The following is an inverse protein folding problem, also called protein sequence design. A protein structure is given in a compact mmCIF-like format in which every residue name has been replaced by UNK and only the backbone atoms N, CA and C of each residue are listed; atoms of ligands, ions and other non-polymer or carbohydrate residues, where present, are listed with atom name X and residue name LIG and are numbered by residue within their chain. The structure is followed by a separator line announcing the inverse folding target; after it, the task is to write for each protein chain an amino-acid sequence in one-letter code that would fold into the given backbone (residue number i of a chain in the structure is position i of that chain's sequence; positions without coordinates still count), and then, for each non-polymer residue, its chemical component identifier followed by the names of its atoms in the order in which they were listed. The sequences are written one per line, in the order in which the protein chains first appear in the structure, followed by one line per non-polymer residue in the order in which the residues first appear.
data_IF_156919915320
#
_entry.id   IF_156919915320
#
_cell.length_a   1.000
_cell.length_b   1.000
_cell.length_c   1.000
_cell.angle_alpha   90.00
_cell.angle_beta   90.00
_cell.angle_gamma   90.00
#
_symmetry.space_group_name_H-M   'P 1'
#
loop_
_entity.id
_entity.type
_entity.pdbx_description
1 polymer ?
#
# COMPACT_ATOMS: atom_id res chain seq x y z
N UNK A 1 5.73 38.98 10.99
CA UNK A 1 4.33 38.00 10.83
C UNK A 1 4.12 37.57 11.96
N UNK A 2 2.82 37.30 12.41
CA UNK A 2 2.19 36.50 13.25
C UNK A 2 2.30 35.44 12.93
N UNK A 3 3.29 34.39 13.29
CA UNK A 3 2.89 32.93 13.97
C UNK A 3 1.64 32.68 14.40
N UNK A 4 0.46 32.24 13.56
CA UNK A 4 -0.79 31.70 14.31
C UNK A 4 -0.50 30.33 14.63
N UNK A 5 -0.22 30.03 15.95
CA UNK A 5 0.29 28.80 16.33
C UNK A 5 -1.20 28.23 16.36
N UNK A 6 -1.42 26.83 15.71
CA UNK A 6 -2.91 26.21 15.91
C UNK A 6 -2.80 25.15 16.59
N UNK A 7 -3.02 24.97 17.44
CA UNK A 7 -3.02 23.64 19.05
C UNK A 7 -2.87 22.96 18.72
N UNK A 8 -3.84 22.35 17.76
CA UNK A 8 -4.37 21.22 17.61
C UNK A 8 -4.87 20.69 16.33
N UNK A 9 -3.97 20.21 15.16
CA UNK A 9 -4.27 20.15 13.96
C UNK A 9 -5.36 18.73 13.59
N UNK A 10 -6.55 18.61 13.46
CA UNK A 10 -6.75 16.91 12.70
C UNK A 10 -7.13 17.34 11.43
N UNK A 11 -6.40 16.76 10.71
CA UNK A 11 -6.69 16.56 9.24
C UNK A 11 -7.51 15.29 8.74
N UNK A 12 -8.51 15.18 8.18
CA UNK A 12 -9.11 14.01 7.73
C UNK A 12 -9.08 14.36 5.90
N UNK A 13 -8.35 13.26 5.64
CA UNK A 13 -7.97 13.41 3.75
C UNK A 13 -8.85 12.04 3.20
N UNK A 14 -9.89 12.52 2.46
CA UNK A 14 -10.79 11.39 1.79
C UNK A 14 -9.87 11.45 0.06
N UNK A 15 -9.41 10.40 -0.93
CA UNK A 15 -9.18 10.54 -1.76
C UNK A 15 -9.67 9.25 -2.94
N UNK A 16 -9.61 9.17 -3.78
CA UNK A 16 -9.79 8.48 -5.00
C UNK A 16 -8.15 8.27 -5.93
N UNK A 17 -7.09 7.28 -6.02
CA UNK A 17 -6.25 7.36 -6.96
C UNK A 17 -6.14 5.76 -7.73
N UNK A 18 -6.13 5.91 -9.24
CA UNK A 18 -5.39 4.66 -9.68
C UNK A 18 -4.63 4.13 -8.99
N UNK A 19 -4.78 2.31 -9.44
CA UNK A 19 -3.66 1.58 -8.93
C UNK A 19 -2.52 2.31 -9.51
N UNK A 20 -1.83 2.52 -10.69
CA UNK A 20 -1.03 3.21 -11.06
C UNK A 20 -0.17 4.00 -10.92
N UNK A 21 -1.06 5.23 -10.26
CA UNK A 21 -1.07 6.26 -9.88
C UNK A 21 -0.05 6.06 -8.70
N UNK A 22 -1.20 5.21 -7.61
CA UNK A 22 -0.25 4.89 -6.28
C UNK A 22 0.80 4.03 -6.35
N UNK A 23 1.08 2.96 -6.96
CA UNK A 23 2.09 2.43 -7.40
C UNK A 23 3.63 3.20 -8.20
N UNK A 24 3.35 4.35 -8.74
CA UNK A 24 4.48 5.27 -9.26
C UNK A 24 4.45 6.93 -8.45
N UNK A 25 3.44 6.75 -7.03
CA UNK A 25 3.45 8.10 -6.88
C UNK A 25 4.14 7.88 -5.18
N UNK A 26 4.16 6.86 -5.17
CA UNK A 26 4.71 6.19 -3.45
C UNK A 26 5.58 5.71 -3.09
N UNK A 27 6.74 5.86 -2.55
CA UNK A 27 8.20 5.85 -2.32
C UNK A 27 7.93 4.07 -0.98
N UNK A 28 9.38 3.13 -1.29
CA UNK A 28 8.91 2.60 0.13
C UNK A 28 9.43 3.10 1.56
N UNK A 29 10.26 4.41 1.32
CA UNK A 29 10.15 5.75 2.60
C UNK A 29 8.92 5.61 3.07
N UNK A 30 7.80 6.18 2.46
CA UNK A 30 6.22 6.33 2.39
C UNK A 30 5.42 5.70 3.36
N UNK A 31 5.91 4.02 2.86
CA UNK A 31 5.34 2.59 3.34
C UNK A 31 6.22 2.41 4.83
N UNK A 32 7.25 2.81 5.15
CA UNK A 32 8.13 2.43 6.14
C UNK A 32 7.97 3.23 7.27
N UNK A 33 8.59 4.59 6.61
CA UNK A 33 8.12 5.89 7.28
C UNK A 33 7.10 5.87 8.27
N UNK A 34 5.61 5.07 7.55
CA UNK A 34 4.11 4.97 8.37
C UNK A 34 3.16 5.95 8.15
N UNK A 35 4.08 6.54 6.64
CA UNK A 35 2.60 8.00 6.31
C UNK A 35 1.65 7.35 5.62
N UNK A 36 1.92 5.83 4.93
CA UNK A 36 0.78 5.52 3.58
C UNK A 36 0.03 4.60 5.08
N UNK A 37 0.52 3.75 6.06
CA UNK A 37 -0.15 3.24 6.86
C UNK A 37 -1.15 3.77 7.86
N UNK A 38 -1.05 5.18 8.01
CA UNK A 38 -2.30 6.06 8.78
C UNK A 38 -3.54 6.14 7.80
N UNK A 39 -3.24 5.36 6.37
CA UNK A 39 -4.60 5.67 5.61
C UNK A 39 -5.70 4.83 6.08
N UNK A 40 -6.65 4.10 5.24
CA UNK A 40 -7.76 3.12 5.24
C UNK A 40 -7.46 3.40 3.52
N UNK A 41 -6.86 2.20 3.29
CA UNK A 41 -6.72 1.96 2.05
C UNK A 41 -7.73 1.00 1.59
N UNK A 42 -8.96 0.83 0.55
CA UNK A 42 -9.86 0.03 -0.12
C UNK A 42 -9.49 -0.23 -1.49
N UNK A 43 -9.43 -1.29 -1.90
CA UNK A 43 -8.89 -1.62 -3.33
C UNK A 43 -10.82 -2.18 -4.33
N UNK A 44 -10.95 -1.11 -5.24
CA UNK A 44 -12.24 -1.40 -5.42
C UNK A 44 -11.83 -1.97 -7.13
N UNK A 45 -12.78 -2.92 -7.40
CA UNK A 45 -12.52 -3.16 -8.58
C UNK A 45 -13.91 -2.12 -10.00
N UNK A 46 -13.15 -1.90 -10.97
CA UNK A 46 -14.17 -1.13 -11.42
C UNK A 46 -14.79 -1.96 -12.36
N UNK A 47 -16.07 -2.13 -11.83
CA UNK A 47 -17.18 -2.41 -12.98
C UNK A 47 -17.76 -1.36 -14.19
N UNK A 48 -17.30 -2.57 -15.26
CA UNK A 48 -17.54 -1.73 -16.01
C UNK A 48 -18.75 -1.23 -16.81
N UNK A 49 -20.28 -1.88 -16.46
CA UNK A 49 -21.06 -1.37 -16.43
C UNK A 49 -21.43 0.32 -15.75
N UNK A 50 -21.30 1.59 -16.28
CA UNK A 50 -21.81 2.50 -16.46
C UNK A 50 -22.96 2.66 -16.25
N UNK A 51 -24.21 1.59 -15.34
CA UNK A 51 -25.67 2.29 -15.27
C UNK A 51 -25.72 3.95 -15.24
N UNK A 52 -25.86 4.31 -15.93
CA UNK A 52 -26.31 5.89 -16.00
C UNK A 52 -27.59 5.75 -14.85
N UNK A 53 -26.82 5.35 -13.61
CA UNK A 53 -27.71 6.57 -12.22
C UNK A 53 -28.56 7.45 -12.92
N UNK A 54 -29.33 7.83 -12.44
CA UNK A 54 -30.39 8.75 -13.11
C UNK A 54 -29.43 9.73 -11.75
N UNK A 55 -29.13 11.32 -12.42
CA UNK A 55 -29.18 12.49 -10.97
C UNK A 55 -30.01 11.87 -10.13
N UNK A 56 -29.65 11.36 -8.73
CA UNK A 56 -30.30 11.53 -7.91
C UNK A 56 -29.89 12.57 -7.02
N UNK A 57 -31.22 13.52 -6.68
CA UNK A 57 -31.04 14.57 -6.40
C UNK A 57 -30.91 14.66 -4.78
N UNK A 58 -29.55 14.39 -4.42
CA UNK A 58 -29.63 13.86 -2.99
C UNK A 58 -30.02 15.46 -2.64
N UNK A 59 -31.30 15.72 -1.78
CA UNK A 59 -31.66 16.54 -0.63
C UNK A 59 -30.30 16.86 0.16
N UNK A 60 -29.44 18.05 -0.10
CA UNK A 60 -28.26 18.24 0.59
C UNK A 60 -29.09 18.76 2.35
N UNK A 61 -29.93 19.24 1.95
CA UNK A 61 -30.35 19.85 3.61
C UNK A 61 -30.66 18.65 4.21
N UNK A 62 -31.33 17.36 4.07
CA UNK A 62 -31.59 16.42 4.71
C UNK A 62 -29.50 16.02 5.19
N UNK A 63 -28.61 15.49 3.76
CA UNK A 63 -27.81 15.23 4.32
C UNK A 63 -26.69 16.37 5.08
N UNK A 64 -27.02 17.43 5.50
CA UNK A 64 -26.60 18.52 6.47
C UNK A 64 -27.27 18.07 7.97
N UNK A 65 -28.35 18.40 7.95
CA UNK A 65 -29.20 17.83 9.08
C UNK A 65 -28.36 16.74 9.86
N UNK A 66 -28.30 15.29 8.82
CA UNK A 66 -27.63 14.25 9.89
C UNK A 66 -26.44 14.65 10.12
N UNK A 67 -25.46 14.91 9.26
CA UNK A 67 -24.08 14.80 9.57
C UNK A 67 -24.01 16.15 10.74
N UNK A 68 -25.06 17.51 10.71
CA UNK A 68 -24.79 18.18 12.00
C UNK A 68 -25.52 16.91 13.29
N UNK A 69 -26.45 16.86 13.32
CA UNK A 69 -27.39 15.68 14.10
C UNK A 69 -25.49 14.73 14.94
N UNK A 70 -24.77 13.94 13.86
CA UNK A 70 -23.96 13.20 14.46
C UNK A 70 -22.23 13.82 14.79
N UNK A 71 -22.49 15.03 14.58
CA UNK A 71 -21.21 15.97 14.93
C UNK A 71 -21.56 16.28 15.98
N UNK A 72 -22.99 16.78 16.83
CA UNK A 72 -23.06 17.05 18.22
C UNK A 72 -23.32 15.92 18.83
N UNK A 73 -23.96 14.70 18.19
CA UNK A 73 -23.45 13.62 19.25
C UNK A 73 -22.40 13.43 19.57
N UNK A 74 -21.60 13.52 18.45
CA UNK A 74 -20.01 13.25 19.25
C UNK A 74 -19.17 14.09 19.62
N UNK A 75 -18.83 15.68 19.72
CA UNK A 75 -18.95 16.28 21.19
C UNK A 75 -19.77 15.62 22.25
N UNK A 76 -20.77 15.10 22.27
CA UNK A 76 -21.68 14.62 23.75
C UNK A 76 -20.99 12.97 23.50
N UNK A 77 -20.38 12.63 22.80
CA UNK A 77 -20.15 10.92 23.30
C UNK A 77 -19.36 10.73 24.48
N UNK A 78 -19.86 10.06 25.01
CA UNK A 78 -18.74 9.32 26.49
C UNK A 78 -17.62 8.85 25.76
N UNK A 79 -16.92 8.47 27.33
CA UNK A 79 -15.57 7.50 26.50
C UNK A 79 -15.71 6.20 26.08
N UNK A 80 -15.37 5.70 25.37
CA UNK A 80 -14.92 4.02 25.27
C UNK A 80 -14.11 3.41 26.07
N UNK A 81 -14.53 2.72 27.23
CA UNK A 81 -14.08 1.93 27.88
C UNK A 81 -13.39 0.58 27.71
N UNK A 82 -14.18 0.16 26.40
CA UNK A 82 -13.97 -1.33 25.88
C UNK A 82 -14.47 -1.69 25.39
N UNK A 83 -14.80 -3.02 24.69
CA UNK A 83 -15.67 -3.88 23.93
C UNK A 83 -16.59 -4.91 25.33
N UNK A 84 -17.72 -5.05 24.71
CA UNK A 84 -18.59 -6.29 25.19
C UNK A 84 -18.13 -7.34 24.88
N UNK A 85 -18.50 -8.60 25.84
CA UNK A 85 -18.09 -10.09 26.03
C UNK A 85 -17.78 -10.32 25.02
N UNK A 86 -19.29 -10.74 23.79
CA UNK A 86 -19.17 -11.00 22.61
C UNK A 86 -18.57 -10.35 21.29
N UNK A 87 -18.23 -8.78 21.36
CA UNK A 87 -17.56 -8.07 20.51
C UNK A 87 -15.42 -8.67 21.24
N UNK A 88 -15.42 -8.84 22.30
CA UNK A 88 -14.40 -9.06 22.44
C UNK A 88 -14.10 -10.40 22.17
N UNK A 89 -14.74 -11.61 21.98
CA UNK A 89 -14.61 -12.83 21.71
C UNK A 89 -14.25 -12.23 20.03
N UNK A 90 -15.45 -12.08 18.99
CA UNK A 90 -15.35 -12.00 17.92
C UNK A 90 -13.81 -11.18 17.53
N UNK A 91 -13.53 -10.58 18.09
CA UNK A 91 -12.23 -9.13 18.03
C UNK A 91 -10.72 -10.40 18.65
N UNK A 92 -11.32 -11.38 19.18
CA UNK A 92 -9.75 -12.21 19.32
C UNK A 92 -10.03 -12.93 18.25
N UNK A 93 -10.89 -13.77 17.89
CA UNK A 93 -10.45 -14.91 16.63
C UNK A 93 -9.98 -14.00 15.66
N UNK A 94 -10.85 -13.06 15.59
CA UNK A 94 -10.11 -12.28 14.23
C UNK A 94 -8.42 -12.06 14.07
N UNK A 95 -8.11 -11.48 15.71
CA UNK A 95 -7.38 -11.10 15.87
C UNK A 95 -5.82 -12.31 15.78
N UNK A 96 -6.27 -13.38 15.93
CA UNK A 96 -5.77 -14.70 16.29
C UNK A 96 -4.80 -15.15 14.77
N UNK A 97 -6.33 -14.71 13.53
CA UNK A 97 -6.53 -15.22 12.67
C UNK A 97 -5.37 -14.15 11.50
N UNK A 98 -5.26 -12.96 12.51
CA UNK A 98 -4.10 -11.76 11.66
C UNK A 98 -2.54 -12.27 11.79
N UNK A 99 -2.48 -12.79 13.12
CA UNK A 99 -1.27 -13.22 13.40
C UNK A 99 -0.90 -14.51 12.68
N UNK A 100 -1.92 -15.58 12.39
CA UNK A 100 -1.30 -16.13 11.86
C UNK A 100 -1.32 -15.84 10.49
N UNK A 101 -1.46 -15.02 9.73
CA UNK A 101 -1.31 -13.88 8.28
C UNK A 101 -0.17 -13.36 8.79
N UNK A 102 0.03 -12.98 9.92
CA UNK A 102 1.88 -11.84 10.03
C UNK A 102 3.04 -12.67 10.33
N UNK A 103 2.58 -14.10 10.66
CA UNK A 103 3.52 -14.74 11.09
C UNK A 103 4.21 -16.05 9.15
N UNK A 104 3.24 -15.38 8.65
CA UNK A 104 3.72 -15.84 6.95
C UNK A 104 5.10 -15.45 6.42
N UNK A 105 5.04 -15.53 5.30
CA UNK A 105 6.07 -15.15 4.13
C UNK A 105 5.44 -13.99 4.15
N UNK A 106 5.78 -12.66 4.51
CA UNK A 106 5.74 -11.41 4.02
C UNK A 106 7.02 -10.71 3.65
N UNK A 107 6.84 -9.97 2.79
CA UNK A 107 7.36 -8.75 2.25
C UNK A 107 7.47 -7.71 3.42
N UNK A 108 8.67 -6.31 3.35
CA UNK A 108 8.63 -5.53 4.57
C UNK A 108 7.55 -4.70 4.44
N UNK A 109 7.18 -4.20 2.95
CA UNK A 109 5.67 -3.40 2.71
C UNK A 109 4.36 -4.34 3.45
N UNK A 110 4.55 -5.51 2.77
CA UNK A 110 3.19 -6.11 3.81
C UNK A 110 3.13 -5.84 5.13
N UNK A 111 4.08 -6.69 5.69
CA UNK A 111 4.20 -6.36 7.16
C UNK A 111 3.77 -5.25 7.41
N UNK A 112 4.33 -4.07 7.13
CA UNK A 112 4.58 -2.57 7.34
C UNK A 112 2.65 -2.07 7.79
N UNK A 113 2.32 -2.78 6.08
CA UNK A 113 0.58 -2.24 6.88
C UNK A 113 0.09 -3.11 6.97
N UNK A 114 0.01 -4.50 7.50
CA UNK A 114 -1.05 -5.02 8.25
C UNK A 114 -0.35 -5.00 10.28
N UNK A 115 0.73 -4.50 10.27
CA UNK A 115 1.12 -3.79 11.16
C UNK A 115 -0.43 -2.96 12.17
N UNK A 116 -0.92 -2.50 11.12
CA UNK A 116 -1.63 -1.33 11.15
C UNK A 116 -3.28 -1.75 11.52
N UNK A 117 -3.14 -2.55 10.89
CA UNK A 117 -5.19 -3.15 10.56
C UNK A 117 -5.54 -3.67 11.91
N UNK A 118 -5.21 -4.14 12.93
CA UNK A 118 -5.80 -3.81 13.90
C UNK A 118 -6.43 -2.62 15.15
N UNK A 119 -5.32 -1.75 14.79
CA UNK A 119 -5.62 -0.53 15.33
C UNK A 119 -7.09 0.07 14.27
N UNK A 120 -6.64 0.30 13.35
CA UNK A 120 -7.70 0.64 12.20
C UNK A 120 -8.93 0.20 12.48
N UNK A 121 -9.60 -1.39 12.69
CA UNK A 121 -10.48 -1.96 12.91
C UNK A 121 -10.84 -1.47 14.56
N UNK A 122 -9.87 -1.53 15.23
CA UNK A 122 -10.46 -0.34 17.07
C UNK A 122 -11.37 0.83 16.70
N UNK A 123 -10.64 1.70 15.99
CA UNK A 123 -11.26 2.91 15.43
C UNK A 123 -12.63 2.64 15.00
N UNK A 124 -12.67 1.96 13.91
CA UNK A 124 -13.68 1.64 12.81
C UNK A 124 -14.58 0.96 13.81
N UNK A 125 -14.10 0.62 14.50
CA UNK A 125 -15.37 -0.14 15.47
C UNK A 125 -16.21 0.48 16.46
N UNK A 126 -15.41 1.69 17.26
CA UNK A 126 -15.58 2.71 18.03
C UNK A 126 -16.48 3.38 17.12
N UNK A 127 -16.34 4.30 15.87
CA UNK A 127 -16.89 5.02 15.54
C UNK A 127 -18.51 4.66 14.37
N UNK A 128 -18.33 2.97 14.49
CA UNK A 128 -19.96 2.35 14.26
C UNK A 128 -20.37 2.64 15.53
N UNK A 129 -20.04 1.92 16.88
CA UNK A 129 -20.66 2.21 17.93
C UNK A 129 -21.48 3.24 18.70
N UNK A 130 -20.69 4.56 17.74
CA UNK A 130 -21.36 5.70 17.43
C UNK A 130 -22.03 5.99 16.93
N UNK A 131 -22.11 5.92 15.79
CA UNK A 131 -23.29 5.82 14.96
C UNK A 131 -24.11 4.65 15.46
N UNK A 132 -24.31 3.88 16.21
CA UNK A 132 -25.37 3.63 16.29
C UNK A 132 -26.01 3.72 17.66
N UNK A 133 -25.83 4.83 18.26
CA UNK A 133 -25.69 5.50 19.26
C UNK A 133 -24.80 4.68 20.46
N UNK A 134 -24.60 3.96 20.58
CA UNK A 134 -23.76 3.44 22.27
C UNK A 134 -23.20 4.62 22.74
N UNK A 135 -22.40 5.41 22.29
CA UNK A 135 -21.86 6.41 22.42
C UNK A 135 -22.96 7.69 23.52
N UNK A 136 -23.94 7.41 23.44
CA UNK A 136 -24.49 8.15 24.39
C UNK A 136 -24.73 8.15 26.07
N UNK A 137 -23.79 7.06 26.46
CA UNK A 137 -23.90 7.10 27.64
C UNK A 137 -22.52 7.49 28.22
N UNK A 138 -22.19 8.17 29.50
CA UNK A 138 -20.82 8.59 29.81
C UNK A 138 -19.61 7.99 29.78
N UNK A 139 -19.86 6.54 29.71
CA UNK A 139 -18.96 5.42 29.16
C UNK A 139 -20.07 3.88 28.64
N UNK A 140 -19.04 3.71 27.77
CA UNK A 140 -19.88 2.83 26.79
C UNK A 140 -18.57 2.07 25.86
N UNK A 141 -18.92 0.89 25.81
CA UNK A 141 -18.43 -0.29 25.58
C UNK A 141 -19.21 -0.49 24.22
N UNK A 142 -17.78 -0.72 23.24
CA UNK A 142 -18.23 -1.52 21.97
C UNK A 142 -19.16 -3.06 21.59
N UNK A 143 -20.01 -2.87 21.36
CA UNK A 143 -21.28 -3.93 21.14
C UNK A 143 -20.58 -4.73 20.01
N UNK A 144 -21.14 -5.74 19.37
CA UNK A 144 -20.79 -7.17 18.75
C UNK A 144 -21.42 -6.78 17.77
N UNK A 145 -22.11 -5.77 17.08
CA UNK A 145 -22.96 -4.81 16.15
C UNK A 145 -22.14 -4.16 15.47
N UNK A 146 -21.72 -3.50 16.42
CA UNK A 146 -20.26 -2.69 15.90
C UNK A 146 -18.85 -3.08 15.45
N UNK A 147 -18.78 -4.35 16.02
CA UNK A 147 -17.44 -4.98 15.83
C UNK A 147 -17.52 -5.44 14.22
N UNK A 148 -18.61 -6.59 13.92
CA UNK A 148 -18.87 -7.45 13.19
C UNK A 148 -18.70 -6.72 11.53
N UNK A 149 -19.29 -5.48 11.25
CA UNK A 149 -19.03 -4.64 10.20
C UNK A 149 -17.32 -3.86 10.16
N UNK A 150 -16.79 -4.07 11.36
CA UNK A 150 -15.16 -3.29 11.24
C UNK A 150 -14.19 -4.49 10.87
N UNK A 151 -14.69 -5.89 11.67
CA UNK A 151 -13.86 -6.90 11.29
C UNK A 151 -13.55 -7.08 9.70
N UNK A 152 -15.27 -6.90 9.08
CA UNK A 152 -15.20 -7.13 7.58
C UNK A 152 -14.21 -6.45 6.49
N UNK A 153 -14.53 -4.88 7.43
CA UNK A 153 -13.65 -3.86 6.63
C UNK A 153 -11.94 -4.29 6.79
N UNK A 154 -11.77 -5.19 8.26
CA UNK A 154 -10.48 -5.63 8.07
C UNK A 154 -9.59 -6.82 7.63
N UNK A 155 -10.66 -7.21 7.01
CA UNK A 155 -10.31 -8.47 6.27
C UNK A 155 -10.03 -8.15 5.12
N UNK A 156 -11.10 -6.64 3.91
CA UNK A 156 -10.67 -6.33 2.93
C UNK A 156 -9.16 -5.56 2.99
N UNK A 157 -9.18 -4.99 4.49
CA UNK A 157 -7.43 -4.14 4.56
C UNK A 157 -6.59 -4.93 4.61
N UNK A 158 -6.77 -6.31 4.97
CA UNK A 158 -5.74 -7.69 5.06
C UNK A 158 -5.93 -7.66 3.44
N UNK A 159 -6.72 -8.45 2.60
CA UNK A 159 -6.12 -8.44 1.09
C UNK A 159 -5.94 -7.38 0.43
N UNK A 160 -6.12 -6.01 0.90
CA UNK A 160 -5.10 -4.88 0.29
C UNK A 160 -4.00 -5.08 0.50
N UNK A 161 -3.77 -5.25 1.62
CA UNK A 161 -2.82 -5.13 2.27
C UNK A 161 -1.44 -6.02 1.50
N UNK A 162 -2.12 -7.24 0.97
CA UNK A 162 -1.28 -8.35 0.33
C UNK A 162 -1.29 -8.40 -1.24
N UNK A 163 -2.15 -7.20 -1.78
CA UNK A 163 -2.08 -7.10 -3.27
C UNK A 163 -1.48 -6.49 -3.15
N UNK A 164 -1.10 -4.77 -2.47
CA UNK A 164 -0.63 -3.74 -2.71
C UNK A 164 0.69 -4.18 -2.51
N UNK A 165 1.09 -4.95 -1.18
CA UNK A 165 2.62 -4.93 -1.15
C UNK A 165 3.19 -5.95 -2.10
N UNK A 166 2.72 -7.33 -2.66
CA UNK A 166 2.89 -7.52 -3.71
C UNK A 166 3.31 -6.82 -5.15
N UNK A 167 2.49 -6.07 -5.77
CA UNK A 167 2.43 -5.28 -6.86
C UNK A 167 3.65 -4.03 -6.49
N UNK A 168 3.92 -3.64 -5.30
CA UNK A 168 4.74 -2.33 -5.16
C UNK A 168 6.08 -2.81 -5.28
N UNK A 169 6.35 -4.36 -4.26
CA UNK A 169 7.40 -5.14 -4.36
C UNK A 169 7.81 -5.24 -5.99
N UNK A 170 7.13 -5.73 -6.73
CA UNK A 170 7.50 -6.40 -8.28
C UNK A 170 7.55 -4.85 -8.89
N UNK A 171 7.29 -3.74 -8.60
CA UNK A 171 7.41 -2.43 -9.61
C UNK A 171 8.88 -1.82 -8.90
N UNK A 172 9.24 -1.66 -7.82
CA UNK A 172 10.32 -1.52 -7.00
C UNK A 172 11.30 -2.52 -7.90
N UNK A 173 11.32 -3.55 -7.61
CA UNK A 173 12.38 -4.91 -8.84
C UNK A 173 12.42 -4.33 -10.08
N UNK A 174 11.44 -4.18 -10.39
CA UNK A 174 11.39 -3.61 -11.97
C UNK A 174 11.97 -2.54 -12.25
N UNK A 175 12.01 -1.13 -11.56
CA UNK A 175 12.64 0.05 -11.50
C UNK A 175 14.06 -0.24 -10.39
N UNK A 176 14.42 -0.67 -10.39
CA UNK A 176 15.87 -0.79 -9.55
C UNK A 176 16.49 -1.63 -11.07
N UNK A 177 16.40 -3.00 -11.81
CA UNK A 177 16.75 -3.21 -12.77
C UNK A 177 16.66 -2.43 -13.65
N UNK A 178 15.75 -1.63 -13.69
CA UNK A 178 15.88 -0.49 -15.07
C UNK A 178 17.03 0.74 -14.81
N UNK A 179 17.14 0.86 -13.40
CA UNK A 179 18.09 1.73 -12.43
C UNK A 179 19.47 1.03 -12.99
N UNK A 180 19.54 0.08 -12.96
CA UNK A 180 20.97 0.03 -13.24
C UNK A 180 21.34 -0.61 -14.49
N UNK A 181 20.23 -1.34 -15.08
CA UNK A 181 20.61 -1.02 -16.76
C UNK A 181 20.92 -0.03 -17.56
N UNK A 182 20.14 1.07 -17.32
CA UNK A 182 20.35 2.81 -17.14
C UNK A 182 21.95 2.58 -16.96
N UNK A 183 22.62 2.79 -16.23
CA UNK A 183 23.75 2.82 -15.63
C UNK A 183 24.81 2.11 -16.31
N UNK A 184 24.43 1.42 -17.21
CA UNK A 184 25.40 0.54 -18.40
C UNK A 184 25.18 1.01 -19.58
N UNK A 185 26.33 1.68 -19.95
CA UNK A 185 26.66 2.51 -21.30
C UNK A 185 26.44 1.38 -22.07
N UNK A 186 25.92 0.98 -23.31
CA UNK A 186 26.41 0.37 -24.08
C UNK A 186 27.92 0.28 -24.82
N UNK A 187 28.05 -1.28 -25.01
CA UNK A 187 29.64 -1.03 -25.51
C UNK A 187 30.23 -0.84 -24.15
N UNK A 188 30.47 -0.30 -23.03
CA UNK A 188 31.30 0.28 -21.84
C UNK A 188 31.28 -1.35 -21.16
N UNK A 189 32.25 -2.06 -20.80
CA UNK A 189 32.66 -3.03 -19.50
C UNK A 189 32.70 -2.23 -18.11
N UNK A 190 32.18 -2.53 -17.61
CA UNK A 190 31.44 -2.06 -16.29
C UNK A 190 31.98 -2.64 -15.04
N UNK A 191 32.85 -2.43 -14.24
CA UNK A 191 32.99 -3.52 -12.77
C UNK A 191 32.19 -3.22 -12.10
N UNK A 192 32.05 -4.14 -10.90
CA UNK A 192 31.04 -4.12 -9.93
C UNK A 192 31.19 -2.88 -8.89
N UNK A 193 32.45 -2.60 -9.08
CA UNK A 193 32.85 -1.58 -8.27
C UNK A 193 32.50 -0.36 -8.69
N UNK A 194 32.41 -0.19 -9.54
CA UNK A 194 32.03 1.26 -10.83
C UNK A 194 30.48 1.25 -10.65
N UNK A 195 30.04 0.31 -10.76
CA UNK A 195 28.49 0.22 -10.47
C UNK A 195 28.19 0.49 -9.23
N UNK A 196 29.06 -0.07 -7.99
CA UNK A 196 28.56 0.19 -6.76
C UNK A 196 28.75 1.90 -6.05
N UNK A 197 29.97 2.31 -6.88
CA UNK A 197 29.97 4.09 -7.04
C UNK A 197 29.16 4.80 -7.53
N UNK A 198 28.65 4.32 -8.75
CA UNK A 198 27.57 4.81 -9.62
C UNK A 198 26.24 4.65 -9.12
N UNK A 199 25.95 3.63 -8.41
CA UNK A 199 24.63 3.38 -7.82
C UNK A 199 24.56 3.22 -6.24
N UNK A 200 25.15 4.24 -5.52
CA UNK A 200 25.56 4.20 -3.88
C UNK A 200 24.48 3.62 -3.06
N UNK A 201 23.50 3.83 -3.95
CA UNK A 201 22.05 3.17 -2.57
C UNK A 201 22.21 1.56 -2.68
N UNK A 202 22.91 1.18 -3.48
CA UNK A 202 22.80 -0.29 -3.34
C UNK A 202 24.13 -1.33 -2.33
N UNK A 203 23.30 -2.08 -2.19
CA UNK A 203 25.25 -3.26 -1.32
C UNK A 203 24.94 -4.24 -2.18
N UNK A 204 26.38 -4.44 -2.12
CA UNK A 204 26.74 -5.70 -2.82
C UNK A 204 25.97 -6.66 -3.37
N UNK A 205 25.20 -6.98 -2.71
CA UNK A 205 24.07 -8.28 -2.39
C UNK A 205 23.45 -8.08 -2.92
N UNK A 206 22.77 -6.56 -3.32
CA UNK A 206 21.53 -6.35 -3.62
C UNK A 206 21.76 -6.04 -5.07
N UNK A 207 22.66 -5.50 -5.38
CA UNK A 207 23.36 -5.30 -7.10
C UNK A 207 23.76 -6.34 -7.48
N UNK A 208 24.32 -7.52 -7.14
CA UNK A 208 24.83 -8.60 -7.48
C UNK A 208 23.85 -9.61 -8.08
N UNK A 209 22.48 -9.33 -7.07
CA UNK A 209 21.17 -10.02 -7.41
C UNK A 209 20.59 -9.55 -8.46
N UNK A 210 20.44 -7.97 -8.70
CA UNK A 210 19.71 -7.39 -9.96
C UNK A 210 20.54 -7.99 -11.16
N UNK A 211 21.76 -8.08 -11.52
CA UNK A 211 22.73 -8.21 -12.41
C UNK A 211 22.71 -9.54 -12.93
N UNK A 212 22.68 -10.64 -12.07
CA UNK A 212 22.21 -12.02 -12.03
C UNK A 212 21.12 -12.16 -12.58
N UNK A 213 20.07 -11.39 -12.62
CA UNK A 213 18.27 -11.22 -13.02
C UNK A 213 18.54 -10.73 -14.20
N UNK A 214 19.40 -9.60 -14.55
CA UNK A 214 19.49 -9.22 -15.48
C UNK A 214 20.72 -10.16 -16.84
N UNK A 215 21.46 -10.42 -16.04
CA UNK A 215 22.14 -11.82 -17.09
C UNK A 215 21.73 -12.68 -17.21
N UNK A 216 20.39 -13.57 -16.39
CA UNK A 216 19.76 -14.51 -16.60
C UNK A 216 18.21 -14.77 -18.03
N UNK A 217 18.10 -13.08 -18.23
CA UNK A 217 16.99 -12.48 -19.20
C UNK A 217 18.21 -12.21 -20.35
N UNK A 218 19.13 -12.25 -20.60
CA UNK A 218 19.88 -11.93 -21.54
C UNK A 218 20.16 -10.20 -22.09
N UNK A 219 19.86 -9.60 -21.03
CA UNK A 219 20.31 -7.88 -21.11
C UNK A 219 21.30 -7.54 -20.96
N UNK A 220 21.98 -8.08 -19.75
CA UNK A 220 23.35 -7.83 -19.54
C UNK A 220 24.31 -8.98 -19.62
N UNK A 221 25.70 -8.91 -20.30
CA UNK A 221 26.43 -9.72 -20.39
C UNK A 221 27.39 -9.54 -19.44
N UNK A 222 28.12 -10.56 -18.74
CA UNK A 222 28.72 -11.10 -17.89
C UNK A 222 30.38 -11.32 -18.85
N UNK A 223 31.23 -10.53 -18.62
CA UNK A 223 32.45 -11.03 -18.85
C UNK A 223 33.64 -10.87 -17.75
N UNK A 224 34.82 -11.92 -18.31
CA UNK A 224 35.71 -11.82 -17.09
C UNK A 224 37.00 -11.05 -17.79
N UNK A 225 37.40 -9.77 -17.33
CA UNK A 225 39.23 -9.03 -18.03
C UNK A 225 39.82 -10.04 -17.58
N UNK A 226 40.25 -10.71 -18.36
CA UNK A 226 41.61 -11.75 -18.31
C UNK A 226 42.73 -11.30 -17.73
N UNK A 227 43.04 -9.81 -17.47
CA UNK A 227 44.39 -9.72 -16.54
C UNK A 227 44.00 -9.38 -15.07
N UNK A 228 43.22 -9.16 -15.10
CA UNK A 228 42.80 -8.97 -13.43
C UNK A 228 41.82 -9.92 -12.54
N UNK A 229 41.18 -10.64 -13.37
CA UNK A 229 39.64 -11.97 -13.34
C UNK A 229 39.30 -10.76 -12.58
N UNK A 230 38.21 -9.58 -12.90
CA UNK A 230 37.58 -9.03 -12.68
C UNK A 230 36.08 -9.75 -13.06
N UNK A 231 34.96 -9.42 -12.77
CA UNK A 231 33.89 -9.65 -13.44
C UNK A 231 33.48 -7.78 -14.56
N UNK A 232 33.34 -7.97 -15.30
CA UNK A 232 33.06 -7.06 -16.04
C UNK A 232 31.35 -7.48 -16.58
N UNK A 233 30.39 -6.34 -16.48
CA UNK A 233 29.09 -5.98 -16.95
C UNK A 233 28.69 -5.05 -17.87
N UNK A 234 28.18 -5.63 -19.26
CA UNK A 234 27.96 -4.74 -20.20
C UNK A 234 26.33 -5.02 -20.51
N UNK A 235 25.63 -3.95 -21.07
CA UNK A 235 24.28 -3.66 -20.95
C UNK A 235 24.43 -4.49 -22.92
N UNK A 236 23.53 -5.16 -22.85
CA UNK A 236 23.54 -6.06 -24.52
C UNK A 236 22.68 -4.47 -25.31
N UNK A 237 23.10 -4.34 -26.57
CA UNK A 237 21.89 -3.35 -26.81
C UNK A 237 20.86 -3.89 -27.10
N UNK A 238 19.60 -3.04 -27.39
CA UNK A 238 18.64 -3.63 -27.81
C UNK A 238 18.01 -3.85 -28.71
N UNK A 239 18.61 -5.14 -29.38
CA UNK A 239 18.10 -5.59 -30.80
C UNK A 239 16.88 -4.46 -31.09
N UNK A 240 17.01 -4.14 -32.03
CA UNK A 240 15.37 -3.96 -33.02
C UNK A 240 14.30 -5.02 -32.77
N UNK A 241 13.45 -5.33 -31.82
CA UNK A 241 12.71 -6.35 -31.34
C UNK A 241 12.19 -6.42 -32.90
N UNK A 242 12.18 -7.65 -33.58
CA UNK A 242 10.62 -8.24 -34.74
C UNK A 242 9.79 -7.13 -33.82
N UNK A 243 9.43 -6.68 -34.76
CA UNK A 243 7.94 -5.72 -34.59
C UNK A 243 6.55 -7.20 -34.41
N UNK A 244 6.50 -7.86 -33.86
CA UNK A 244 5.48 -8.69 -33.64
C UNK A 244 4.32 -8.10 -34.26
N UNK A 245 3.59 -8.28 -35.24
CA UNK A 245 2.58 -8.12 -36.22
C UNK A 245 1.93 -8.58 -35.32
N UNK A 246 0.59 -8.19 -34.83
CA UNK A 246 -0.34 -9.05 -34.49
C UNK A 246 -1.27 -9.42 -35.04
N UNK A 247 -1.35 -9.00 -36.39
CA UNK A 247 -1.83 -9.06 -37.89
C UNK A 247 -2.17 -10.14 -38.61
N UNK A 248 -0.38 -11.59 -37.70
CA UNK A 248 -0.29 -12.81 -38.39
C UNK A 248 -1.11 -13.50 -37.68
N UNK A 249 -1.51 -13.19 -36.65
CA UNK A 249 -2.45 -14.25 -35.59
C UNK A 249 -3.65 -14.10 -35.96
N UNK A 250 -4.83 -13.99 -37.35
CA UNK A 250 -6.07 -14.18 -37.86
C UNK A 250 -6.14 -14.55 -38.67
N UNK A 251 -4.95 -15.03 -39.57
CA UNK A 251 -5.09 -15.69 -40.80
C UNK A 251 -5.50 -17.50 -40.68
#
# INVERSE_FOLDING_TARGET
SKTTAVPWTRLNLLGGATMAHLENGTTEEDWEGGFMNRYIILLGEREKTYAELPPQTVDRSTVIALLRERYLAGQAAGNCVGRSKDAREAYGDWKASLEKVLAGKLNDLERAMLARVSVQVEKISTLVAHDLGASSEAQFKVPVEAMLPALKIGELLIETAQILGQRIAVNEAMQDERRVKDSLVEGEKVSLMVLLKRLNRYTKRQLDAILESLEARGEVVKSVDGASQKSLYCAVPATQGSMFDPSELLS
#
